data_IF_234616044245
#
_entry.id   IF_234616044245
#
_cell.length_a   1.000
_cell.length_b   1.000
_cell.length_c   1.000
_cell.angle_alpha   90.00
_cell.angle_beta   90.00
_cell.angle_gamma   90.00
#
_symmetry.space_group_name_H-M   'P 1'
#
loop_
_entity.id
_entity.type
_entity.pdbx_description
1 polymer ?
#
# COMPACT_ATOMS: atom_id res chain seq x y z
N UNK A 1 -24.28 -26.28 0.75
CA UNK A 1 -24.17 -24.91 0.39
C UNK A 1 -23.57 -24.24 -1.26
N UNK A 2 -24.45 -24.25 -1.83
CA UNK A 2 -24.08 -23.63 -3.57
C UNK A 2 -24.33 -22.40 -3.05
N UNK A 3 -22.99 -21.63 -2.40
CA UNK A 3 -23.46 -20.32 -2.22
C UNK A 3 -22.67 -19.24 -2.74
N UNK A 4 -23.27 -18.97 -4.53
CA UNK A 4 -22.95 -17.93 -4.96
C UNK A 4 -22.92 -16.51 -4.44
N UNK A 5 -23.68 -16.35 -2.91
CA UNK A 5 -23.09 -15.24 -2.25
C UNK A 5 -21.73 -15.03 -0.85
N UNK A 6 -21.24 -15.91 -0.69
CA UNK A 6 -19.79 -16.53 -0.03
C UNK A 6 -18.70 -16.27 -1.53
N UNK A 7 -19.24 -16.63 -2.60
CA UNK A 7 -18.02 -15.97 -3.87
C UNK A 7 -18.17 -14.49 -3.84
N UNK A 8 -19.14 -13.89 -3.96
CA UNK A 8 -19.66 -12.70 -3.92
C UNK A 8 -19.05 -11.52 -2.85
N UNK A 9 -19.14 -12.39 -1.90
CA UNK A 9 -18.05 -11.48 -0.83
C UNK A 9 -17.10 -11.80 -0.42
N UNK A 10 -16.35 -12.58 -1.13
CA UNK A 10 -14.99 -12.77 -1.26
C UNK A 10 -14.68 -12.03 -2.03
N UNK A 11 -14.80 -11.86 -3.41
CA UNK A 11 -14.61 -10.93 -4.70
C UNK A 11 -14.56 -9.34 -4.34
N UNK A 12 -16.04 -9.20 -3.24
CA UNK A 12 -16.18 -7.90 -2.75
C UNK A 12 -14.64 -7.01 -1.78
N UNK A 13 -14.56 -8.47 -1.08
CA UNK A 13 -13.48 -8.31 0.10
C UNK A 13 -11.99 -8.17 -0.42
N UNK A 14 -11.67 -9.29 -1.49
CA UNK A 14 -10.24 -8.66 -2.62
C UNK A 14 -10.63 -7.38 -3.56
N UNK A 15 -11.67 -7.08 -4.05
CA UNK A 15 -11.65 -5.45 -4.56
C UNK A 15 -11.24 -4.35 -3.30
N UNK A 16 -11.70 -4.98 -2.29
CA UNK A 16 -11.56 -3.72 -0.95
C UNK A 16 -9.98 -3.30 -1.19
N UNK A 17 -9.41 -4.64 -0.69
CA UNK A 17 -7.67 -4.83 -0.68
C UNK A 17 -6.97 -4.12 -1.61
N UNK A 18 -7.46 -4.65 -2.67
CA UNK A 18 -7.06 -3.91 -4.16
C UNK A 18 -6.97 -2.39 -3.97
N UNK A 19 -8.05 -2.28 -3.40
CA UNK A 19 -8.51 -0.05 -3.43
C UNK A 19 -7.65 0.03 -2.23
N UNK A 20 -7.46 -0.45 -1.00
CA UNK A 20 -6.92 -0.22 -0.14
C UNK A 20 -4.66 0.49 -0.89
N UNK A 21 -4.46 -0.92 -1.30
CA UNK A 21 -2.91 -0.82 -1.64
C UNK A 21 -2.99 0.33 -2.88
N UNK A 22 -3.50 0.51 -4.18
CA UNK A 22 -3.87 1.47 -5.04
C UNK A 22 -3.74 2.61 -4.45
N UNK A 23 -5.03 2.79 -3.14
CA UNK A 23 -5.68 4.46 -2.72
C UNK A 23 -3.90 4.69 -2.12
N UNK A 24 -3.40 3.87 -1.21
CA UNK A 24 -1.99 4.07 -0.38
C UNK A 24 -0.87 4.50 -1.20
N UNK A 25 -0.93 3.85 -2.27
CA UNK A 25 0.42 4.11 -3.54
C UNK A 25 0.82 5.50 -4.09
N UNK A 26 -0.60 5.58 -4.45
CA UNK A 26 -1.34 7.02 -5.29
C UNK A 26 -1.01 8.03 -4.32
N UNK A 27 -1.47 8.07 -2.89
CA UNK A 27 -1.31 9.10 -2.13
C UNK A 27 -0.43 9.00 -1.15
N UNK A 28 0.51 8.14 -1.51
CA UNK A 28 2.34 8.31 -1.31
C UNK A 28 2.83 9.25 -2.03
N UNK A 29 2.92 8.71 -3.49
CA UNK A 29 3.19 9.28 -4.72
C UNK A 29 2.89 11.27 -4.53
N UNK A 30 1.30 11.37 -4.14
CA UNK A 30 0.80 12.68 -4.53
C UNK A 30 1.83 13.37 -3.34
N UNK A 31 1.74 12.80 -2.39
CA UNK A 31 2.07 13.47 -0.79
C UNK A 31 3.61 14.16 -1.11
N UNK A 32 4.46 13.17 -1.66
CA UNK A 32 5.77 13.25 -1.59
C UNK A 32 6.34 13.95 -2.82
N UNK A 33 5.40 13.67 -4.19
CA UNK A 33 5.50 15.21 -5.27
C UNK A 33 5.02 16.36 -4.19
N UNK A 34 3.93 16.74 -3.79
CA UNK A 34 3.70 17.75 -3.28
C UNK A 34 5.04 18.46 -2.48
N UNK A 35 5.70 17.88 -1.37
CA UNK A 35 6.38 18.01 -0.37
C UNK A 35 8.04 18.13 -1.23
N UNK A 36 8.50 17.68 -2.54
CA UNK A 36 9.27 17.58 -3.21
C UNK A 36 9.10 19.16 -4.05
N UNK A 37 7.49 19.45 -4.56
CA UNK A 37 7.45 20.78 -5.61
C UNK A 37 7.10 21.35 -4.65
N UNK A 38 6.40 21.88 -3.03
CA UNK A 38 6.09 23.08 -2.42
C UNK A 38 7.16 23.27 -1.46
N UNK A 39 7.48 22.09 -0.76
CA UNK A 39 8.45 22.56 0.72
C UNK A 39 10.46 22.33 0.74
N UNK A 40 10.32 21.76 -0.43
CA UNK A 40 12.32 21.54 -0.49
C UNK A 40 12.28 22.07 -2.21
N UNK A 41 11.51 23.00 -2.81
CA UNK A 41 11.82 23.48 -4.01
C UNK A 41 13.17 23.90 -4.25
N UNK A 42 13.31 24.83 -3.22
CA UNK A 42 14.82 25.62 -2.96
C UNK A 42 16.48 25.16 -2.79
N UNK A 43 15.51 23.61 -1.97
CA UNK A 43 16.96 23.39 -1.31
C UNK A 43 17.60 22.28 -2.16
N UNK A 44 16.40 21.40 -2.73
CA UNK A 44 16.98 19.96 -3.71
C UNK A 44 17.86 20.36 -4.66
N UNK A 45 19.00 20.16 -5.36
CA UNK A 45 19.62 20.07 -6.60
C UNK A 45 18.62 19.32 -7.78
N UNK A 46 18.83 19.63 -8.91
CA UNK A 46 17.89 19.50 -9.74
C UNK A 46 17.91 18.25 -10.38
N UNK A 47 19.47 17.84 -10.31
CA UNK A 47 19.88 16.16 -10.25
C UNK A 47 18.77 15.06 -9.38
N UNK A 48 19.04 15.51 -7.95
CA UNK A 48 18.56 15.10 -6.67
C UNK A 48 17.04 14.31 -6.67
N UNK A 49 16.09 15.63 -7.07
CA UNK A 49 15.12 15.85 -7.00
C UNK A 49 14.21 14.96 -7.91
N UNK A 50 14.68 14.19 -9.40
CA UNK A 50 14.51 13.69 -10.37
C UNK A 50 14.88 12.17 -10.40
N UNK A 51 16.25 11.87 -8.74
CA UNK A 51 16.43 10.88 -9.18
C UNK A 51 15.49 10.19 -8.10
N UNK A 52 14.83 11.35 -7.07
CA UNK A 52 13.73 11.11 -5.92
C UNK A 52 12.45 10.79 -6.44
N UNK A 53 12.00 11.57 -7.30
CA UNK A 53 10.75 10.96 -8.45
C UNK A 53 11.02 10.01 -8.90
N UNK A 54 12.06 9.83 -9.69
CA UNK A 54 12.16 8.11 -9.97
C UNK A 54 11.88 7.06 -9.54
N UNK A 55 12.03 7.04 -7.99
CA UNK A 55 12.27 6.26 -7.13
C UNK A 55 10.62 5.88 -6.72
N UNK A 56 10.25 7.18 -6.50
CA UNK A 56 9.23 7.41 -6.18
C UNK A 56 7.67 6.60 -7.00
N UNK A 57 8.03 7.11 -8.42
CA UNK A 57 7.19 5.96 -9.27
C UNK A 57 7.77 4.86 -9.64
N UNK A 58 8.67 3.90 -9.65
CA UNK A 58 9.15 2.78 -9.13
C UNK A 58 8.61 2.26 -8.13
N UNK A 59 8.08 3.08 -7.06
CA UNK A 59 7.52 2.40 -5.63
C UNK A 59 6.30 2.48 -5.94
N UNK A 60 5.29 3.39 -6.57
CA UNK A 60 4.40 3.53 -7.00
C UNK A 60 4.37 2.42 -7.86
N UNK A 61 5.22 1.92 -8.98
CA UNK A 61 5.07 0.75 -10.02
C UNK A 61 4.86 -0.77 -8.69
N UNK A 62 5.86 -0.70 -7.73
CA UNK A 62 5.48 -1.78 -7.23
C UNK A 62 4.76 -2.24 -6.35
N UNK A 63 3.74 -1.23 -5.84
CA UNK A 63 2.07 -0.98 -5.17
C UNK A 63 1.64 -1.34 -5.75
N UNK A 64 1.68 -0.97 -7.39
CA UNK A 64 0.23 -1.22 -8.33
C UNK A 64 0.67 -2.81 -9.03
N UNK A 65 1.84 -3.22 -8.99
CA UNK A 65 2.04 -4.81 -9.41
C UNK A 65 1.98 -5.67 -7.69
N UNK A 66 1.78 -4.93 -6.78
CA UNK A 66 1.23 -6.05 -5.37
C UNK A 66 0.04 -5.82 -5.72
N UNK A 67 -1.08 -4.72 -5.87
CA UNK A 67 -2.61 -5.01 -6.12
C UNK A 67 -2.51 -5.55 -7.33
N UNK A 68 -2.17 -5.91 -8.41
CA UNK A 68 -2.49 -6.92 -9.36
C UNK A 68 -2.21 -8.02 -8.42
N UNK A 69 -1.51 -9.07 -7.89
CA UNK A 69 -1.17 -10.01 -7.43
C UNK A 69 -1.83 -10.02 -6.18
N UNK A 70 -3.15 -9.33 -5.92
CA UNK A 70 -3.94 -9.15 -4.77
C UNK A 70 -5.02 -10.80 -5.08
N UNK A 71 -5.45 -10.84 -6.29
CA UNK A 71 -6.54 -12.02 -6.28
C UNK A 71 -5.93 -13.38 -5.71
N UNK A 72 -4.55 -13.60 -6.06
CA UNK A 72 -3.90 -14.84 -5.20
C UNK A 72 -3.31 -14.54 -4.15
N UNK A 73 -2.83 -13.84 -3.63
CA UNK A 73 -1.86 -13.54 -2.70
C UNK A 73 -2.11 -12.42 -2.10
N UNK A 74 -3.59 -11.99 -1.04
CA UNK A 74 -4.14 -10.81 -0.78
C UNK A 74 -3.25 -10.68 0.47
N UNK A 75 -3.37 -10.93 1.23
CA UNK A 75 -2.37 -11.16 2.76
C UNK A 75 -0.88 -10.21 2.56
N UNK A 76 -0.16 -11.47 1.61
CA UNK A 76 1.40 -11.28 1.60
C UNK A 76 1.38 -10.03 0.97
N UNK A 77 0.13 -9.44 -0.07
CA UNK A 77 0.92 -8.40 -1.37
C UNK A 77 0.40 -6.99 -0.24
N UNK A 78 -0.71 -7.29 1.25
CA UNK A 78 -0.97 -6.20 2.22
C UNK A 78 0.18 -6.04 3.11
N UNK A 79 0.32 -7.11 3.77
CA UNK A 79 1.76 -6.72 4.72
C UNK A 79 3.28 -6.56 3.93
N UNK A 80 3.17 -6.85 2.69
CA UNK A 80 4.48 -6.52 1.48
C UNK A 80 4.60 -5.00 1.21
N UNK A 81 3.58 -3.91 1.14
CA UNK A 81 3.36 -3.21 0.55
C UNK A 81 2.98 -2.13 2.04
N UNK A 82 2.90 -2.95 3.39
CA UNK A 82 2.62 -2.34 4.44
C UNK A 82 4.51 -2.43 4.83
N UNK A 83 5.30 -3.45 5.09
CA UNK A 83 7.18 -3.31 4.63
C UNK A 83 7.64 -2.77 4.14
N UNK A 84 7.18 -2.08 2.18
CA UNK A 84 7.83 -1.50 1.93
C UNK A 84 7.58 0.04 2.30
N UNK A 85 6.34 0.32 2.86
CA UNK A 85 5.83 1.48 3.41
C UNK A 85 6.89 2.32 4.41
N UNK A 86 7.14 1.13 5.07
CA UNK A 86 8.10 1.17 6.67
C UNK A 86 9.33 1.69 5.88
N UNK A 87 9.91 0.71 5.34
CA UNK A 87 11.28 0.80 4.22
C UNK A 87 11.97 2.13 3.90
N UNK A 88 10.97 2.64 3.00
CA UNK A 88 11.05 3.84 2.44
C UNK A 88 10.56 5.07 3.41
N UNK A 89 10.09 5.02 5.05
CA UNK A 89 9.64 6.07 5.99
C UNK A 89 11.37 6.10 6.94
N UNK A 90 12.10 4.86 7.08
CA UNK A 90 13.09 4.46 7.55
C UNK A 90 14.34 5.17 6.40
N UNK A 91 14.47 4.55 5.22
CA UNK A 91 15.34 5.59 4.43
C UNK A 91 15.13 6.80 4.52
N UNK A 92 14.40 7.27 4.34
CA UNK A 92 13.85 8.84 4.04
C UNK A 92 14.37 9.57 5.56
N UNK A 93 14.46 8.64 6.94
CA UNK A 93 14.69 9.18 8.02
C UNK A 93 16.36 9.67 8.31
N UNK A 94 17.08 8.56 7.20
CA UNK A 94 18.61 8.35 7.63
C UNK A 94 18.78 9.87 6.92
N UNK A 95 18.18 10.57 5.92
CA UNK A 95 18.41 12.23 5.29
C UNK A 95 18.26 12.48 6.61
N UNK A 96 17.00 13.13 6.82
CA UNK A 96 16.29 13.75 7.57
C UNK A 96 15.65 13.44 8.75
N UNK A 97 15.90 13.41 10.07
CA UNK A 97 15.30 12.86 11.08
C UNK A 97 13.78 13.54 11.62
N UNK A 98 13.84 14.63 11.06
CA UNK A 98 12.10 15.52 10.83
C UNK A 98 11.62 15.21 10.33
N UNK A 99 11.76 14.00 8.99
CA UNK A 99 10.78 13.64 7.73
C UNK A 99 10.14 12.32 8.87
N UNK A 100 10.39 11.94 9.70
CA UNK A 100 9.66 11.19 10.48
C UNK A 100 8.78 11.36 11.39
N UNK A 101 8.98 12.70 12.14
CA UNK A 101 7.65 13.55 13.12
C UNK A 101 6.84 13.87 12.06
N UNK A 102 7.34 14.62 10.88
CA UNK A 102 6.40 15.52 10.24
C UNK A 102 5.30 14.22 9.14
N UNK A 103 4.55 14.40 8.74
CA UNK A 103 3.70 13.54 8.44
C UNK A 103 3.17 12.74 9.66
N UNK A 104 3.43 12.06 10.58
CA UNK A 104 2.84 11.24 11.37
C UNK A 104 1.21 10.88 11.32
N UNK A 105 0.43 11.86 11.24
CA UNK A 105 -0.69 11.56 10.83
C UNK A 105 -1.04 10.74 9.93
N UNK A 106 -0.29 11.51 9.20
CA UNK A 106 -0.16 10.96 7.54
C UNK A 106 0.11 9.18 7.10
N UNK A 107 1.32 9.42 7.91
CA UNK A 107 1.58 7.67 8.66
C UNK A 107 0.66 6.92 9.22
N UNK A 108 0.51 7.48 10.10
CA UNK A 108 -0.45 6.05 11.08
C UNK A 108 -2.01 6.23 10.63
N UNK A 109 -2.89 7.53 9.30
CA UNK A 109 -3.69 6.72 8.33
C UNK A 109 -3.24 6.24 7.04
N UNK A 110 -2.18 5.57 6.64
CA UNK A 110 -1.85 4.66 5.80
C UNK A 110 -1.53 3.26 6.79
N UNK A 111 -1.04 3.63 7.76
CA UNK A 111 -0.87 2.09 8.48
C UNK A 111 -2.37 1.13 8.72
N UNK A 112 -3.44 2.45 9.25
CA UNK A 112 -4.68 2.22 9.37
C UNK A 112 -5.38 1.74 8.11
N UNK A 113 -4.91 1.83 7.24
CA UNK A 113 -5.30 2.07 5.59
C UNK A 113 -5.44 0.83 5.31
N UNK A 114 -3.93 0.52 5.34
CA UNK A 114 -3.33 -1.09 4.83
C UNK A 114 -3.59 -1.68 5.71
N UNK A 115 -3.93 -1.50 7.24
CA UNK A 115 -4.73 -2.62 8.13
C UNK A 115 -5.61 -3.21 7.85
N UNK A 116 -6.67 -1.91 7.70
CA UNK A 116 -7.85 -2.42 7.22
C UNK A 116 -8.21 -3.08 5.97
N UNK A 117 -7.31 -2.70 4.61
CA UNK A 117 -7.21 -3.93 3.62
C UNK A 117 -6.80 -5.18 4.08
N UNK A 118 -5.97 -5.33 4.97
CA UNK A 118 -4.89 -6.41 5.47
C UNK A 118 -6.29 -7.71 6.04
N UNK A 119 -6.85 -6.78 6.83
CA UNK A 119 -8.21 -7.61 7.60
C UNK A 119 -9.28 -8.24 6.67
N UNK A 120 -9.58 -7.15 5.20
CA UNK A 120 -10.47 -7.72 4.58
C UNK A 120 -9.72 -8.60 3.86
N UNK A 121 -8.72 -8.66 3.50
CA UNK A 121 -7.95 -9.61 2.11
C UNK A 121 -7.93 -10.83 3.32
N UNK A 122 -7.68 -11.10 4.82
CA UNK A 122 -7.60 -11.50 5.71
C UNK A 122 -8.90 -12.81 5.68
N UNK A 123 -9.87 -12.07 5.59
CA UNK A 123 -11.44 -12.69 5.69
C UNK A 123 -11.43 -13.65 4.51
N UNK A 124 -11.25 -12.53 2.94
CA UNK A 124 -11.63 -13.20 1.80
C UNK A 124 -10.79 -14.44 1.58
N UNK A 125 -9.28 -14.89 2.05
CA UNK A 125 -9.02 -15.75 1.56
C UNK A 125 -9.20 -16.71 2.92
N UNK A 126 -9.79 -16.45 4.51
CA UNK A 126 -10.37 -17.76 4.68
C UNK A 126 -11.55 -18.28 4.42
N UNK A 127 -12.62 -17.59 3.65
CA UNK A 127 -13.33 -18.20 2.93
C UNK A 127 -13.25 -18.76 1.98
N UNK A 128 -12.14 -18.34 1.36
CA UNK A 128 -11.77 -19.46 0.35
C UNK A 128 -11.02 -20.49 0.81
N UNK A 129 -10.64 -20.64 1.89
CA UNK A 129 -9.89 -22.04 2.41
C UNK A 129 -10.50 -22.83 2.87
N UNK A 130 -11.84 -22.30 3.53
CA UNK A 130 -13.30 -23.35 4.12
C UNK A 130 -14.28 -23.29 2.67
N UNK A 131 -14.11 -22.68 1.54
CA UNK A 131 -14.22 -23.45 1.13
C UNK A 131 -13.69 -24.60 0.43
N UNK A 132 -12.60 -24.61 0.20
CA UNK A 132 -11.93 -25.55 -0.50
C UNK A 132 -12.03 -26.87 0.55
N UNK A 133 -12.07 -26.80 1.49
CA UNK A 133 -12.13 -28.08 3.00
C UNK A 133 -13.60 -28.28 2.88
N UNK A 134 -14.68 -27.66 1.98
CA UNK A 134 -15.92 -28.23 2.11
C UNK A 134 -15.78 -29.12 0.84
N UNK A 135 -15.45 -28.81 -0.03
CA UNK A 135 -15.87 -29.57 -1.66
C UNK A 135 -14.56 -30.41 -1.42
N UNK A 136 -13.50 -30.27 -1.10
CA UNK A 136 -12.67 -32.04 -0.82
C UNK A 136 -13.17 -32.89 -0.18
#
# INVERSE_FOLDING_TARGET
MNNPQTRAEMTKELKTARRYLIGVGILMFVMDLVIIQLVQRDQLEAWFRNVVLCIDLFVLGLFLALAYFVPRAPRFCLIAGLVLFWLLQLGAAYGDPSALYKGIIVKILFTMALWKGLQSASKAQLLKRDLERVFE
#
